data_IF_105899316786
#
_entry.id   IF_105899316786
#
_cell.length_a   1.000
_cell.length_b   1.000
_cell.length_c   1.000
_cell.angle_alpha   90.00
_cell.angle_beta   90.00
_cell.angle_gamma   90.00
#
_symmetry.space_group_name_H-M   'P 1'
#
loop_
_entity.id
_entity.type
_entity.pdbx_description
1 polymer ?
#
# COMPACT_ATOMS: atom_id res chain seq x y z
N UNK A 1 -16.78 59.49 28.77
CA UNK A 1 -16.13 59.14 27.06
C UNK A 1 -15.92 58.04 26.66
N UNK A 2 -16.21 56.95 26.83
CA UNK A 2 -15.74 55.39 27.10
C UNK A 2 -15.42 55.42 25.02
N UNK A 3 -13.49 55.02 24.77
CA UNK A 3 -12.91 54.53 23.61
C UNK A 3 -13.56 53.32 22.92
N UNK A 4 -14.58 53.44 22.34
CA UNK A 4 -14.83 52.40 21.33
C UNK A 4 -13.89 52.67 19.94
N UNK A 5 -13.05 52.14 19.87
CA UNK A 5 -12.25 51.82 18.86
C UNK A 5 -10.94 50.75 19.27
N UNK A 6 -11.46 49.41 19.73
CA UNK A 6 -10.15 48.38 19.41
C UNK A 6 -11.29 47.51 18.61
N UNK A 7 -10.81 48.01 16.94
CA UNK A 7 -11.14 47.59 15.92
C UNK A 7 -10.17 46.23 15.81
N UNK A 8 -10.85 45.39 15.55
CA UNK A 8 -10.04 43.60 15.55
C UNK A 8 -8.88 44.10 14.78
N UNK A 9 -8.12 43.15 15.16
CA UNK A 9 -6.71 43.00 14.74
C UNK A 9 -6.64 41.70 13.85
N UNK A 10 -6.64 41.91 11.98
CA UNK A 10 -7.01 40.68 11.69
C UNK A 10 -5.66 40.38 11.29
N UNK A 11 -5.02 39.40 11.92
CA UNK A 11 -3.39 38.66 11.68
C UNK A 11 -3.91 37.33 10.08
N UNK A 12 -3.37 37.53 9.65
CA UNK A 12 -3.46 36.54 8.18
C UNK A 12 -2.25 35.76 8.21
N UNK A 13 -2.64 34.55 8.50
CA UNK A 13 -1.13 33.81 9.03
C UNK A 13 -0.94 32.52 7.37
N UNK A 14 0.09 32.58 6.59
CA UNK A 14 0.02 31.72 5.57
C UNK A 14 1.87 31.24 5.78
N UNK A 15 2.25 29.88 4.77
CA UNK A 15 2.99 29.72 4.53
C UNK A 15 3.85 30.00 2.95
N UNK A 16 4.76 30.06 3.03
CA UNK A 16 5.89 30.78 1.55
C UNK A 16 5.32 30.55 0.24
N UNK A 17 4.34 30.16 0.00
CA UNK A 17 3.84 29.53 -1.02
C UNK A 17 4.55 28.62 -1.92
N UNK A 18 5.28 28.08 -1.01
CA UNK A 18 6.66 27.25 -2.03
C UNK A 18 5.71 26.07 -1.91
N UNK A 19 5.52 25.35 -2.88
CA UNK A 19 5.00 23.91 -2.83
C UNK A 19 5.46 22.98 -2.04
N UNK A 20 5.50 22.47 -0.26
CA UNK A 20 6.12 21.68 0.37
C UNK A 20 5.83 20.25 -0.27
N UNK A 21 5.41 19.99 -1.49
CA UNK A 21 5.36 18.67 -1.85
C UNK A 21 5.97 18.71 -3.33
N UNK A 22 7.40 17.77 -3.26
CA UNK A 22 8.08 17.94 -4.99
C UNK A 22 7.08 17.67 -5.36
N UNK A 23 6.68 18.03 -6.85
CA UNK A 23 5.91 17.27 -7.68
C UNK A 23 4.86 16.43 -7.67
N UNK A 24 4.08 15.75 -7.07
CA UNK A 24 3.57 14.28 -7.41
C UNK A 24 3.09 14.96 -9.02
N UNK A 25 4.37 14.03 -9.71
CA UNK A 25 3.71 13.75 -10.99
C UNK A 25 2.14 13.13 -11.62
N UNK A 26 1.60 14.06 -11.79
CA UNK A 26 0.41 14.02 -12.28
C UNK A 26 0.23 13.21 -13.50
N UNK A 27 -0.16 12.05 -13.43
CA UNK A 27 -0.25 11.65 -14.38
C UNK A 27 -1.00 12.09 -15.67
N UNK A 28 -0.78 11.92 -16.45
CA UNK A 28 -1.23 12.96 -17.53
C UNK A 28 -2.59 12.23 -18.08
N UNK A 29 -3.98 13.52 -17.33
CA UNK A 29 -5.66 12.29 -17.38
C UNK A 29 -5.86 12.25 -18.94
N UNK A 30 -6.26 11.69 -19.51
CA UNK A 30 -7.21 11.54 -20.50
C UNK A 30 -8.00 12.85 -20.43
N UNK A 31 -8.23 14.14 -20.90
CA UNK A 31 -8.75 15.63 -21.32
C UNK A 31 -10.30 15.24 -20.94
N UNK A 32 -10.91 13.42 -20.98
CA UNK A 32 -11.95 13.37 -21.11
C UNK A 32 -12.43 12.70 -19.53
N UNK A 33 -11.59 13.09 -18.92
CA UNK A 33 -12.15 12.52 -17.18
C UNK A 33 -12.22 13.82 -16.51
N UNK A 34 -13.68 14.41 -16.44
CA UNK A 34 -14.32 15.36 -15.72
C UNK A 34 -14.99 15.16 -14.74
N UNK A 35 -14.78 13.78 -14.33
CA UNK A 35 -14.95 13.35 -12.74
C UNK A 35 -14.47 13.88 -11.60
N UNK A 36 -14.45 15.03 -11.15
CA UNK A 36 -13.49 15.43 -10.05
C UNK A 36 -14.11 14.36 -8.11
N UNK A 37 -13.49 13.56 -8.16
CA UNK A 37 -13.75 13.23 -6.55
C UNK A 37 -13.73 13.73 -5.42
N UNK A 38 -13.66 13.88 -4.73
CA UNK A 38 -13.93 13.99 -3.21
C UNK A 38 -14.73 13.36 -2.69
N UNK A 39 -13.80 12.83 -1.42
CA UNK A 39 -14.20 12.35 0.04
C UNK A 39 -15.43 11.31 -0.87
N UNK A 40 -14.78 10.50 -1.82
CA UNK A 40 -15.66 9.22 -2.18
C UNK A 40 -16.61 9.83 -2.96
N UNK A 41 -16.82 10.39 -3.18
CA UNK A 41 -18.49 10.90 -3.98
C UNK A 41 -17.43 11.92 -5.74
N UNK A 42 -18.12 10.95 -6.37
CA UNK A 42 -18.07 11.23 -8.02
C UNK A 42 -18.97 12.46 -7.99
N UNK A 43 -18.50 13.59 -8.58
CA UNK A 43 -18.58 14.49 -9.14
C UNK A 43 -19.53 15.45 -7.53
N UNK A 44 -19.21 16.16 -7.07
CA UNK A 44 -20.06 16.10 -6.19
C UNK A 44 -20.73 17.65 -6.20
N UNK A 45 -21.78 18.27 -5.89
CA UNK A 45 -22.26 19.62 -6.56
C UNK A 45 -21.82 19.99 -5.24
N UNK A 46 -21.43 21.11 -5.73
CA UNK A 46 -20.86 22.32 -4.46
C UNK A 46 -22.61 23.06 -3.52
N UNK A 47 -22.33 22.73 -2.38
CA UNK A 47 -23.52 22.83 -2.50
C UNK A 47 -24.04 24.52 -2.31
N UNK A 48 -25.14 25.24 -2.36
CA UNK A 48 -25.44 26.68 -2.96
C UNK A 48 -24.80 27.42 -1.17
N UNK A 49 -24.19 28.29 -1.66
CA UNK A 49 -23.31 29.29 -0.45
C UNK A 49 -24.16 29.65 0.20
N UNK A 50 -23.54 29.23 1.25
CA UNK A 50 -24.88 30.23 2.83
C UNK A 50 -25.69 29.12 2.57
N UNK A 51 -25.65 27.53 2.35
CA UNK A 51 -26.98 26.65 3.11
C UNK A 51 -27.10 26.83 4.22
N UNK A 52 -28.25 26.33 4.82
CA UNK A 52 -28.23 26.56 6.39
C UNK A 52 -28.11 24.70 6.99
N UNK A 53 -28.46 23.88 5.85
CA UNK A 53 -28.35 22.84 5.51
C UNK A 53 -26.83 21.77 5.89
N UNK A 54 -25.73 22.44 4.55
CA UNK A 54 -24.39 22.47 4.38
C UNK A 54 -24.49 21.50 3.52
N UNK A 55 -23.53 20.73 4.00
CA UNK A 55 -23.38 19.41 3.08
C UNK A 55 -22.36 18.55 3.45
N UNK A 56 -21.73 18.69 4.35
CA UNK A 56 -21.07 17.82 5.76
C UNK A 56 -19.99 17.58 5.44
N UNK A 57 -19.65 18.38 4.48
CA UNK A 57 -17.94 18.60 3.67
C UNK A 57 -17.51 19.53 4.59
N UNK A 58 -17.91 20.43 5.15
CA UNK A 58 -17.04 21.53 6.09
C UNK A 58 -18.49 21.97 7.37
N UNK A 59 -17.66 22.24 9.05
CA UNK A 59 -18.21 22.52 9.79
C UNK A 59 -19.65 23.92 9.24
N UNK A 60 -20.51 23.71 9.59
CA UNK A 60 -21.61 25.03 9.30
C UNK A 60 -21.55 26.50 9.67
N UNK A 61 -20.70 26.34 10.81
CA UNK A 61 -19.79 27.50 11.16
C UNK A 61 -19.00 28.43 9.94
N UNK A 62 -18.54 27.22 9.51
CA UNK A 62 -17.78 27.72 8.03
C UNK A 62 -17.99 27.61 6.42
N UNK A 63 -18.90 27.36 6.90
CA UNK A 63 -19.68 27.43 5.07
C UNK A 63 -20.43 28.76 5.20
N UNK A 64 -20.64 29.52 6.47
CA UNK A 64 -21.21 30.24 6.36
C UNK A 64 -20.14 31.47 6.31
N UNK A 65 -20.38 32.00 5.17
CA UNK A 65 -19.39 33.23 4.64
C UNK A 65 -20.36 34.54 5.16
N UNK A 66 -20.25 35.23 6.04
CA UNK A 66 -21.37 36.06 6.49
C UNK A 66 -20.75 37.01 5.22
N UNK A 67 -21.18 37.26 4.09
CA UNK A 67 -20.94 38.59 3.21
C UNK A 67 -20.78 39.68 3.93
N UNK A 68 -19.79 40.40 4.51
CA UNK A 68 -19.54 41.39 5.11
C UNK A 68 -20.02 42.26 4.20
N UNK A 69 -20.88 42.82 4.16
CA UNK A 69 -21.88 43.63 3.33
C UNK A 69 -20.70 44.79 2.73
N UNK A 70 -20.53 44.87 0.85
CA UNK A 70 -20.28 45.63 0.51
C UNK A 70 -20.94 46.14 -0.23
N UNK A 71 -22.41 46.20 0.79
CA UNK A 71 -23.47 47.88 0.60
C UNK A 71 -22.44 49.16 1.24
N UNK A 72 -21.50 49.36 1.17
CA UNK A 72 -21.16 50.67 1.74
C UNK A 72 -22.42 51.37 1.61
N UNK A 73 -22.19 52.23 2.34
CA UNK A 73 -23.54 53.66 2.72
C UNK A 73 -23.99 54.33 1.38
N UNK A 74 -24.55 54.28 0.26
CA UNK A 74 -25.10 54.77 -1.09
C UNK A 74 -25.50 56.11 -0.62
N UNK A 75 -24.36 56.93 0.11
CA UNK A 75 -25.24 58.49 0.20
C UNK A 75 -25.50 58.75 -1.47
N UNK A 76 -26.28 58.52 -2.16
CA UNK A 76 -26.69 59.37 -3.66
C UNK A 76 -26.19 60.64 -3.26
N UNK A 77 -25.59 60.97 -4.22
CA UNK A 77 -24.71 62.63 -3.78
C UNK A 77 -25.93 63.57 -4.72
N UNK A 78 -27.40 62.97 -5.28
CA UNK A 78 -27.88 63.47 -6.43
C UNK A 78 -28.86 64.83 -5.90
N UNK A 79 -28.95 64.66 -4.67
CA UNK A 79 -30.16 65.42 -4.21
C UNK A 79 -30.02 65.88 -2.53
N UNK A 80 -29.10 66.34 -2.21
CA UNK A 80 -28.58 67.66 -1.12
C UNK A 80 -29.71 68.96 -0.86
N UNK A 81 -30.39 69.09 0.16
CA UNK A 81 -30.12 70.40 0.31
C UNK A 81 -29.67 71.22 1.06
N UNK A 82 -29.72 72.41 1.55
CA UNK A 82 -28.72 73.35 1.47
C UNK A 82 -28.05 72.67 2.79
N UNK A 83 -29.22 72.72 3.73
CA UNK A 83 -28.65 72.44 5.34
C UNK A 83 -27.26 71.22 4.98
N UNK A 84 -27.54 70.08 3.93
CA UNK A 84 -26.72 68.79 3.70
C UNK A 84 -25.20 69.60 3.74
N UNK A 85 -25.20 70.48 2.67
CA UNK A 85 -24.14 71.03 2.25
C UNK A 85 -23.24 71.47 2.92
N UNK A 86 -23.49 71.84 4.02
CA UNK A 86 -23.21 72.83 5.30
C UNK A 86 -22.42 71.55 5.82
N UNK A 87 -22.95 70.52 6.37
CA UNK A 87 -22.33 69.62 7.09
C UNK A 87 -21.58 68.64 6.22
N UNK A 88 -21.51 68.81 5.28
CA UNK A 88 -20.53 67.80 4.35
C UNK A 88 -18.96 68.25 4.72
N UNK A 89 -18.96 69.38 4.77
CA UNK A 89 -17.62 69.96 5.38
C UNK A 89 -16.55 69.58 6.69
N UNK A 90 -17.88 68.50 7.31
CA UNK A 90 -17.70 67.73 8.56
C UNK A 90 -16.88 67.04 8.37
N UNK A 91 -17.65 66.25 7.60
CA UNK A 91 -17.92 64.74 7.72
C UNK A 91 -16.58 64.50 6.53
N UNK A 92 -15.51 63.25 7.05
CA UNK A 92 -14.45 62.89 6.36
C UNK A 92 -15.10 62.37 5.07
N UNK A 93 -14.14 62.88 3.79
CA UNK A 93 -14.53 61.62 2.53
C UNK A 93 -13.69 60.59 2.99
N UNK A 94 -14.32 59.43 2.89
CA UNK A 94 -13.95 58.13 2.45
C UNK A 94 -13.98 57.44 1.07
N UNK A 95 -13.52 58.27 0.72
CA UNK A 95 -12.57 57.60 -0.81
C UNK A 95 -13.04 56.27 -0.99
N UNK A 96 -14.16 55.60 -1.28
CA UNK A 96 -14.20 53.79 -1.52
C UNK A 96 -13.57 54.33 -3.47
N UNK A 97 -12.10 53.93 -3.36
CA UNK A 97 -11.42 53.52 -4.92
C UNK A 97 -11.59 52.25 -4.94
N UNK A 98 -12.43 51.36 -5.22
CA UNK A 98 -12.22 50.26 -6.01
C UNK A 98 -11.34 49.99 -7.36
N UNK A 99 -10.34 50.20 -7.36
CA UNK A 99 -9.46 49.84 -8.60
C UNK A 99 -7.96 49.06 -8.41
N UNK A 100 -7.34 49.72 -7.06
CA UNK A 100 -6.22 49.09 -6.94
C UNK A 100 -6.47 48.30 -5.07
N UNK A 101 -5.71 47.56 -4.92
CA UNK A 101 -5.55 47.11 -3.75
C UNK A 101 -4.46 47.93 -3.13
N UNK A 102 -4.92 48.75 -2.24
CA UNK A 102 -4.35 49.70 -1.75
C UNK A 102 -4.35 48.89 -0.28
N UNK A 103 -3.17 48.13 0.20
CA UNK A 103 -3.07 47.24 0.87
C UNK A 103 -3.20 48.46 2.59
N UNK A 104 -4.72 48.39 3.09
CA UNK A 104 -4.07 48.97 4.38
C UNK A 104 -2.88 48.60 4.74
N UNK A 105 -2.70 49.49 5.77
CA UNK A 105 -1.26 49.74 6.22
C UNK A 105 -1.57 48.66 7.61
N UNK A 106 -2.52 47.89 7.59
CA UNK A 106 -2.95 47.59 9.15
C UNK A 106 -3.07 45.75 8.91
N UNK A 107 -2.99 45.39 7.83
CA UNK A 107 -2.74 43.66 7.80
C UNK A 107 -1.30 44.12 7.86
N UNK A 108 -1.20 43.01 8.83
CA UNK A 108 0.33 42.25 9.37
C UNK A 108 0.39 41.28 8.73
N UNK A 109 0.88 41.18 7.75
CA UNK A 109 1.08 39.99 7.48
C UNK A 109 2.55 39.11 8.13
N UNK A 110 2.53 38.22 8.80
CA UNK A 110 3.39 37.05 9.10
C UNK A 110 3.67 36.13 8.92
N UNK A 111 5.03 35.75 8.32
CA UNK A 111 5.35 34.77 7.54
C UNK A 111 6.14 33.85 8.45
N UNK A 112 5.56 32.76 8.33
CA UNK A 112 6.15 31.87 9.87
C UNK A 112 7.27 30.72 8.88
N UNK A 113 8.07 30.76 8.58
CA UNK A 113 9.23 29.83 7.85
C UNK A 113 9.18 28.74 8.66
N UNK A 114 8.60 27.76 7.89
CA UNK A 114 8.30 26.07 8.83
C UNK A 114 8.57 25.74 7.82
N UNK A 115 9.15 23.95 7.55
CA UNK A 115 8.66 23.10 7.17
C UNK A 115 7.39 22.27 7.32
N UNK A 116 6.80 21.40 6.30
CA UNK A 116 5.65 20.70 6.79
C UNK A 116 5.26 20.27 7.61
N UNK A 117 6.51 19.80 8.44
CA UNK A 117 6.47 19.01 9.15
C UNK A 117 6.50 19.89 11.02
N UNK A 118 6.85 21.11 11.13
CA UNK A 118 7.39 21.93 12.08
C UNK A 118 6.31 22.67 12.14
N UNK A 119 5.04 22.85 11.00
CA UNK A 119 3.65 23.38 11.36
C UNK A 119 3.04 23.19 12.41
N UNK A 120 2.73 21.83 13.13
CA UNK A 120 2.35 21.61 14.36
C UNK A 120 3.01 21.86 15.32
N UNK A 121 3.80 22.15 15.68
CA UNK A 121 5.43 21.93 16.94
C UNK A 121 5.82 23.81 16.74
N UNK A 122 6.71 23.95 15.83
CA UNK A 122 7.56 24.97 15.85
C UNK A 122 6.34 26.15 15.56
N UNK A 123 6.04 25.97 14.20
CA UNK A 123 5.20 27.56 14.08
C UNK A 123 4.11 27.43 15.47
N UNK A 124 3.52 26.67 15.87
CA UNK A 124 2.59 27.03 17.45
C UNK A 124 2.73 27.85 18.48
N UNK A 125 3.91 28.44 18.35
CA UNK A 125 4.32 29.37 19.59
C UNK A 125 4.35 30.78 18.79
N UNK A 126 4.53 30.69 17.60
CA UNK A 126 4.67 31.94 16.42
C UNK A 126 3.32 32.30 16.18
N UNK A 127 2.36 31.66 15.62
CA UNK A 127 0.99 31.50 15.62
C UNK A 127 0.09 32.08 17.11
N UNK A 128 0.55 31.92 18.15
CA UNK A 128 -0.31 32.29 19.11
C UNK A 128 0.32 33.69 19.66
N UNK A 129 1.68 33.86 19.67
CA UNK A 129 2.40 35.27 19.21
C UNK A 129 1.61 35.91 18.43
N UNK A 130 1.58 36.26 17.26
CA UNK A 130 0.80 36.45 16.39
C UNK A 130 -0.27 36.54 16.73
N UNK A 131 -1.00 35.83 16.94
CA UNK A 131 -2.49 36.25 17.56
C UNK A 131 -2.94 37.13 18.95
N UNK A 132 -1.51 37.20 19.38
CA UNK A 132 -2.12 37.97 20.87
C UNK A 132 -2.19 37.32 22.02
N UNK A 133 -2.13 35.49 21.63
CA UNK A 133 -2.40 34.86 23.12
C UNK A 133 -1.72 34.54 23.65
N UNK A 134 -2.05 34.14 24.85
CA UNK A 134 -0.83 33.26 25.64
C UNK A 134 -0.07 31.95 24.64
N UNK A 135 1.18 31.48 25.28
CA UNK A 135 1.79 30.39 24.79
C UNK A 135 0.90 29.25 25.10
N UNK A 136 0.05 28.56 24.36
CA UNK A 136 -0.10 27.20 24.88
C UNK A 136 0.07 25.91 25.65
N UNK A 137 1.43 25.77 24.93
CA UNK A 137 2.20 25.09 25.56
C UNK A 137 4.24 25.64 26.32
N UNK A 138 4.42 24.54 26.73
CA UNK A 138 5.84 24.95 27.35
C UNK A 138 6.42 24.09 26.51
N UNK A 139 8.04 24.41 26.37
CA UNK A 139 8.64 23.94 25.05
C UNK A 139 8.36 22.80 24.78
N UNK A 140 8.03 22.52 23.78
CA UNK A 140 7.21 21.45 22.65
C UNK A 140 8.80 21.47 22.08
N UNK A 141 9.67 20.63 22.62
CA UNK A 141 10.68 19.78 21.81
C UNK A 141 10.37 18.66 20.84
N UNK A 142 9.84 19.30 19.60
CA UNK A 142 9.89 18.31 17.96
C UNK A 142 10.68 17.03 18.14
N UNK A 143 10.34 16.21 18.00
CA UNK A 143 10.68 14.93 17.71
C UNK A 143 11.91 14.97 16.31
N UNK A 144 13.25 14.50 16.72
CA UNK A 144 13.72 14.71 15.83
C UNK A 144 13.42 13.74 14.51
N UNK A 145 13.67 14.39 12.92
CA UNK A 145 12.87 13.81 11.97
C UNK A 145 14.26 12.94 11.93
N UNK A 146 13.32 11.49 11.49
CA UNK A 146 14.59 10.62 10.75
C UNK A 146 14.86 11.09 9.46
N UNK A 147 16.31 11.14 9.31
CA UNK A 147 17.07 11.13 8.28
C UNK A 147 16.41 10.62 6.92
N UNK A 148 15.97 9.11 7.07
CA UNK A 148 15.27 8.57 5.95
C UNK A 148 14.28 7.17 6.63
N UNK A 149 13.05 7.22 5.68
CA UNK A 149 12.32 6.29 5.83
C UNK A 149 11.89 5.10 5.06
N UNK A 150 12.21 3.58 5.56
CA UNK A 150 11.88 2.95 4.61
C UNK A 150 10.34 2.40 4.77
N UNK A 151 9.61 1.82 4.35
CA UNK A 151 8.45 1.57 4.06
C UNK A 151 7.95 0.43 3.24
N UNK A 152 7.18 -0.78 3.62
CA UNK A 152 6.69 -1.66 2.95
C UNK A 152 5.17 -2.01 3.17
N UNK A 153 4.42 -1.88 2.38
CA UNK A 153 2.98 -1.72 2.03
C UNK A 153 2.11 -2.96 1.54
N UNK A 154 1.01 -3.64 1.95
CA UNK A 154 0.52 -4.64 1.29
C UNK A 154 -0.45 -4.94 1.25
N UNK A 155 -1.41 -5.16 -0.03
CA UNK A 155 -2.48 -5.23 0.09
C UNK A 155 -2.63 -6.55 -0.21
N UNK A 156 -3.87 -7.28 0.80
CA UNK A 156 -3.30 -8.70 1.39
C UNK A 156 -4.89 -9.45 0.54
N UNK A 157 -4.43 -11.20 0.50
CA UNK A 157 -4.43 -12.14 1.89
C UNK A 157 -3.00 -12.70 2.03
N UNK A 158 -2.27 -11.80 2.83
CA UNK A 158 -0.95 -12.19 3.62
C UNK A 158 -0.29 -11.68 4.30
N UNK A 159 -0.01 -12.78 5.32
CA UNK A 159 0.57 -12.67 6.58
C UNK A 159 2.29 -12.21 6.47
N UNK A 160 2.83 -10.95 7.24
CA UNK A 160 3.70 -10.68 6.74
C UNK A 160 5.38 -10.69 7.56
N UNK A 161 6.59 -11.10 7.29
CA UNK A 161 7.71 -11.18 7.97
C UNK A 161 8.63 -10.61 7.20
N UNK A 162 9.21 -9.53 8.26
CA UNK A 162 10.35 -8.72 7.58
C UNK A 162 11.46 -8.78 8.29
N UNK A 163 12.75 -8.95 7.74
CA UNK A 163 13.75 -9.14 8.30
C UNK A 163 14.83 -7.90 7.60
N UNK A 164 16.03 -7.16 8.48
CA UNK A 164 16.65 -6.20 8.15
C UNK A 164 17.68 -6.74 7.96
N UNK A 165 18.82 -5.73 7.15
CA UNK A 165 20.12 -6.14 7.13
C UNK A 165 21.20 -6.58 8.60
N UNK A 166 20.32 -6.43 9.52
CA UNK A 166 20.98 -6.92 10.68
C UNK A 166 20.44 -7.88 11.30
N UNK A 167 19.71 -8.81 10.23
CA UNK A 167 18.96 -10.01 11.23
C UNK A 167 17.91 -9.77 12.42
N UNK A 168 17.44 -8.53 12.29
CA UNK A 168 16.39 -7.92 12.98
C UNK A 168 14.48 -8.00 12.85
N UNK A 169 13.61 -8.65 13.44
CA UNK A 169 13.04 -9.14 12.87
C UNK A 169 11.44 -8.39 13.00
N UNK A 170 10.29 -7.99 11.99
CA UNK A 170 9.31 -7.38 12.51
C UNK A 170 8.09 -8.53 12.13
N UNK A 171 7.42 -8.69 12.69
CA UNK A 171 5.91 -9.16 12.78
C UNK A 171 5.16 -8.78 13.12
N UNK A 172 3.35 -9.09 12.24
CA UNK A 172 2.63 -8.65 13.87
C UNK A 172 2.62 -8.51 15.27
N UNK A 173 3.11 -9.80 16.08
CA UNK A 173 3.04 -10.00 17.34
C UNK A 173 4.38 -9.70 18.07
N UNK A 174 5.64 -9.08 17.16
CA UNK A 174 7.46 -9.38 17.16
C UNK A 174 7.67 -8.05 16.54
N UNK A 175 8.64 -7.01 17.15
CA UNK A 175 9.19 -5.67 16.61
C UNK A 175 10.24 -5.93 17.52
N UNK A 176 11.90 -6.30 16.58
CA UNK A 176 12.90 -6.22 16.87
C UNK A 176 13.82 -5.13 16.33
N UNK A 177 13.38 -4.46 15.24
CA UNK A 177 13.99 -3.07 14.44
C UNK A 177 13.34 -2.15 15.31
N UNK A 178 14.27 -1.05 15.68
CA UNK A 178 14.20 -0.20 16.21
C UNK A 178 13.43 0.91 15.53
N UNK A 179 12.21 1.40 16.35
CA UNK A 179 11.60 2.51 16.04
C UNK A 179 10.38 2.42 15.03
N UNK A 180 10.22 0.77 14.56
CA UNK A 180 9.56 0.14 13.50
C UNK A 180 8.28 0.06 13.95
N UNK A 181 7.43 0.59 13.45
CA UNK A 181 5.83 0.90 13.42
C UNK A 181 4.77 -0.69 12.16
N UNK A 182 4.38 -1.34 13.12
CA UNK A 182 3.63 -2.34 12.00
C UNK A 182 1.95 -2.17 12.08
N UNK A 183 1.44 -1.99 11.52
CA UNK A 183 -0.43 -1.32 10.80
C UNK A 183 -1.08 -2.47 10.36
N UNK A 184 -2.37 -2.11 10.46
CA UNK A 184 -3.22 -3.03 9.53
C UNK A 184 -3.50 -4.62 10.31
N UNK A 185 -3.90 -4.61 11.67
CA UNK A 185 -4.06 -6.20 12.51
C UNK A 185 -5.32 -6.49 12.50
N UNK A 186 -6.44 -5.38 12.05
CA UNK A 186 -7.52 -5.31 12.65
C UNK A 186 -8.05 -6.61 11.64
N UNK A 187 -7.51 -6.79 10.62
CA UNK A 187 -8.16 -7.57 8.86
C UNK A 187 -6.87 -8.48 9.02
N UNK A 188 -6.90 -9.44 9.16
CA UNK A 188 -5.97 -10.81 8.79
C UNK A 188 -5.72 -10.48 7.67
N UNK A 189 -6.88 -10.29 6.49
CA UNK A 189 -6.69 -10.13 5.01
C UNK A 189 -7.06 -8.94 4.53
N UNK A 190 -6.55 -8.05 5.52
CA UNK A 190 -6.90 -6.49 5.01
C UNK A 190 -5.31 -5.65 4.52
N UNK A 191 -5.14 -4.13 4.44
CA UNK A 191 -3.77 -3.82 4.22
C UNK A 191 -3.35 -3.70 5.32
N UNK A 192 -1.38 -3.94 5.65
CA UNK A 192 -0.68 -4.46 5.97
C UNK A 192 0.45 -3.45 6.07
N UNK A 193 0.94 -2.64 7.01
CA UNK A 193 2.14 -1.24 6.88
C UNK A 193 3.15 -1.82 7.17
N UNK A 194 4.56 -1.66 6.79
CA UNK A 194 5.41 -1.33 7.71
C UNK A 194 6.17 -0.36 7.85
N UNK A 195 6.60 0.51 8.76
CA UNK A 195 7.53 1.63 8.75
C UNK A 195 8.69 2.00 9.06
N UNK A 196 9.31 1.89 8.93
CA UNK A 196 11.16 2.03 9.26
C UNK A 196 11.96 3.33 9.46
N UNK A 197 11.53 4.07 10.67
CA UNK A 197 12.42 5.02 10.52
C UNK A 197 14.22 5.26 10.67
N UNK A 198 14.45 5.63 9.80
CA UNK A 198 16.14 5.42 9.88
C UNK A 198 16.25 3.89 9.89
N UNK A 199 15.87 3.45 8.60
CA UNK A 199 16.23 2.01 8.51
C UNK A 199 17.83 2.11 7.73
N UNK A 200 17.88 0.88 7.84
CA UNK A 200 19.50 0.25 7.18
C UNK A 200 19.91 0.75 5.76
N UNK A 201 20.40 1.29 4.95
CA UNK A 201 20.87 0.05 3.82
C UNK A 201 21.22 -0.53 3.94
N UNK A 202 21.19 -1.88 2.40
CA UNK A 202 21.08 -3.21 2.08
C UNK A 202 19.77 -4.01 1.68
N UNK A 203 20.08 -5.31 2.02
CA UNK A 203 19.12 -6.08 2.07
C UNK A 203 17.84 -6.38 2.86
N UNK A 204 17.10 -6.39 3.17
CA UNK A 204 15.45 -6.97 3.26
C UNK A 204 15.10 -8.17 2.94
N UNK A 205 14.81 -8.91 4.07
CA UNK A 205 14.20 -10.02 3.48
C UNK A 205 12.74 -10.38 4.03
N UNK A 206 11.55 -10.08 2.73
CA UNK A 206 10.11 -10.14 3.16
C UNK A 206 9.63 -11.66 2.84
N UNK A 207 9.26 -12.35 4.03
CA UNK A 207 8.73 -13.46 3.82
C UNK A 207 6.80 -13.32 4.07
N UNK A 208 6.18 -13.25 3.22
CA UNK A 208 4.93 -13.51 3.00
C UNK A 208 4.15 -14.85 3.35
N UNK A 209 3.36 -15.15 3.89
CA UNK A 209 2.31 -16.53 3.92
C UNK A 209 1.11 -15.86 3.54
N UNK A 210 0.51 -17.03 2.62
CA UNK A 210 -1.09 -16.37 2.47
C UNK A 210 -2.00 -16.71 3.66
N UNK A 211 -2.90 -16.02 3.62
CA UNK A 211 -3.92 -16.09 4.52
C UNK A 211 -5.16 -16.42 3.90
N UNK A 212 -5.42 -16.22 2.68
CA UNK A 212 -6.55 -16.79 2.00
C UNK A 212 -5.90 -16.77 0.51
N UNK A 213 -6.91 -17.40 -0.16
CA UNK A 213 -6.85 -17.17 -1.81
C UNK A 213 -7.07 -15.69 -2.27
N UNK A 214 -6.10 -15.59 -2.95
CA UNK A 214 -6.62 -14.31 -3.31
C UNK A 214 -4.89 -13.40 -4.14
N UNK A 215 -5.27 -12.05 -4.48
CA UNK A 215 -4.33 -11.48 -5.14
C UNK A 215 -3.60 -10.53 -4.22
N UNK A 216 -2.69 -10.22 -4.01
CA UNK A 216 -1.73 -9.67 -3.00
C UNK A 216 -0.64 -8.35 -4.02
N UNK A 217 -0.92 -7.18 -3.40
CA UNK A 217 0.16 -5.83 -3.79
C UNK A 217 1.25 -5.92 -2.75
N UNK A 218 2.50 -5.77 -2.89
CA UNK A 218 3.49 -5.24 -2.19
C UNK A 218 3.80 -4.09 -2.86
N UNK A 219 4.15 -2.97 -1.67
CA UNK A 219 4.71 -1.51 -2.43
C UNK A 219 6.21 -1.40 -1.59
N UNK A 220 7.33 -1.01 -1.95
CA UNK A 220 8.38 -0.72 -1.24
C UNK A 220 8.72 0.27 -1.67
N UNK A 221 9.00 1.33 -0.36
CA UNK A 221 9.59 2.73 -0.76
C UNK A 221 10.67 3.19 0.40
N UNK A 222 11.83 3.80 -0.49
CA UNK A 222 12.82 4.82 0.60
C UNK A 222 12.33 6.04 0.15
N UNK A 223 12.33 6.59 1.24
CA UNK A 223 12.14 7.95 1.50
C UNK A 223 13.47 9.25 1.80
N UNK A 224 14.14 9.84 1.13
CA UNK A 224 15.36 10.41 1.78
C UNK A 224 15.65 11.74 1.34
N UNK A 225 15.45 12.83 2.14
CA UNK A 225 14.79 14.73 2.01
C UNK A 225 14.18 14.64 0.21
N UNK A 226 14.43 14.96 -1.04
CA UNK A 226 13.73 14.64 -1.88
C UNK A 226 13.70 13.99 -2.66
N UNK A 227 13.71 12.73 -2.13
CA UNK A 227 13.66 11.42 -3.41
C UNK A 227 12.90 10.38 -3.21
N UNK A 228 12.20 10.10 -3.55
CA UNK A 228 10.98 9.15 -3.49
C UNK A 228 11.18 7.92 -4.51
N UNK A 229 12.00 6.92 -3.97
CA UNK A 229 11.80 5.36 -4.79
C UNK A 229 10.89 4.53 -4.27
N UNK A 230 9.50 4.27 -4.86
CA UNK A 230 8.61 3.14 -5.01
C UNK A 230 8.71 2.22 -5.75
N UNK A 231 8.89 0.83 -5.44
CA UNK A 231 8.32 -0.13 -6.34
C UNK A 231 7.29 -1.31 -6.13
N UNK A 232 6.84 -1.74 -6.78
CA UNK A 232 6.16 -2.54 -6.61
C UNK A 232 5.58 -3.63 -7.40
N UNK A 233 5.36 -4.83 -6.79
CA UNK A 233 4.79 -6.24 -7.14
C UNK A 233 3.13 -6.72 -6.90
N UNK A 234 3.09 -7.31 -7.70
CA UNK A 234 1.77 -8.04 -8.24
C UNK A 234 1.30 -8.87 -7.76
N UNK A 235 0.97 -10.17 -7.34
CA UNK A 235 0.94 -11.80 -7.54
C UNK A 235 -0.60 -12.37 -7.00
N UNK A 236 -1.08 -13.79 -7.61
CA UNK A 236 -1.39 -14.13 -6.70
C UNK A 236 -0.99 -15.44 -5.23
N UNK A 237 -1.86 -15.54 -4.59
CA UNK A 237 -1.37 -15.96 -2.94
C UNK A 237 -2.58 -17.03 -3.08
N UNK A 238 -1.99 -18.13 -2.57
CA UNK A 238 -2.94 -19.05 -2.18
C UNK A 238 -2.75 -19.96 -0.80
N UNK A 239 -4.36 -19.81 -0.02
CA UNK A 239 -3.67 -20.27 1.69
C UNK A 239 -2.45 -20.80 2.09
N UNK A 240 -1.94 -20.10 2.65
CA UNK A 240 -0.67 -21.21 3.09
C UNK A 240 0.42 -21.35 2.55
N UNK A 241 0.75 -20.68 1.15
CA UNK A 241 1.64 -20.49 0.41
C UNK A 241 2.70 -19.34 1.07
N UNK A 242 3.94 -19.62 1.12
CA UNK A 242 4.84 -19.26 1.86
C UNK A 242 5.74 -18.23 0.48
N UNK A 243 5.83 -17.10 0.39
CA UNK A 243 6.25 -16.46 -1.05
C UNK A 243 7.97 -15.23 -0.39
N UNK A 244 9.19 -15.85 -0.69
CA UNK A 244 10.51 -14.76 0.11
C UNK A 244 10.84 -13.95 -1.11
N UNK A 245 11.08 -12.63 -0.93
CA UNK A 245 11.66 -11.58 -1.59
C UNK A 245 13.16 -11.05 -1.13
N UNK A 246 14.15 -10.94 -1.90
CA UNK A 246 14.98 -9.81 -1.43
C UNK A 246 14.96 -8.58 -1.83
N UNK A 247 14.77 -7.25 -0.46
CA UNK A 247 14.45 -6.04 -1.42
C UNK A 247 16.08 -5.27 -1.20
N UNK A 248 16.73 -4.76 -1.52
CA UNK A 248 17.55 -3.75 -1.53
C UNK A 248 17.29 -2.59 -1.40
N UNK A 249 17.78 -2.23 -0.24
CA UNK A 249 17.37 -0.93 -0.11
C UNK A 249 18.25 0.07 -0.22
N UNK A 250 18.39 0.96 -0.32
CA UNK A 250 19.44 2.24 -0.79
C UNK A 250 19.00 3.63 -0.06
N UNK A 251 19.54 4.06 0.62
CA UNK A 251 19.03 5.52 1.18
C UNK A 251 20.20 6.56 0.51
N UNK A 252 20.81 5.96 -0.59
CA UNK A 252 21.58 7.45 -1.35
C UNK A 252 20.82 8.16 -2.37
N UNK A 253 20.82 9.14 -2.85
CA UNK A 253 19.96 9.48 -3.47
C UNK A 253 20.43 8.90 -4.65
N UNK A 254 18.82 9.29 -5.62
CA UNK A 254 19.00 8.37 -7.16
C UNK A 254 19.58 6.86 -7.14
N UNK A 255 19.91 6.28 -6.17
CA UNK A 255 19.53 4.82 -6.21
C UNK A 255 18.03 4.13 -5.96
N UNK A 256 17.41 3.47 -7.31
CA UNK A 256 16.53 3.30 -7.09
C UNK A 256 16.33 1.80 -5.84
N UNK A 257 15.62 1.20 -5.42
CA UNK A 257 15.03 0.51 -4.99
C UNK A 257 14.83 -0.80 -5.77
N UNK A 258 15.52 -2.08 -5.28
CA UNK A 258 15.09 -3.07 -5.88
C UNK A 258 14.50 -4.32 -5.46
N UNK A 259 13.69 -5.31 -5.89
CA UNK A 259 13.22 -6.38 -5.56
C UNK A 259 13.10 -7.49 -5.99
N UNK A 260 13.83 -8.59 -5.83
CA UNK A 260 14.57 -10.07 -6.32
C UNK A 260 13.15 -10.40 -7.03
N UNK A 261 12.76 -11.58 -7.73
CA UNK A 261 12.33 -12.55 -8.16
C UNK A 261 11.88 -13.09 -6.89
N UNK A 262 10.34 -13.78 -6.98
CA UNK A 262 9.71 -14.16 -5.79
C UNK A 262 10.77 -15.94 -5.54
N UNK A 263 10.61 -16.02 -4.49
CA UNK A 263 10.83 -17.57 -4.06
C UNK A 263 9.85 -17.89 -3.71
N UNK A 264 9.08 -18.60 -4.33
CA UNK A 264 7.79 -19.42 -3.91
C UNK A 264 8.35 -20.53 -3.18
N UNK A 265 7.58 -20.75 -2.26
CA UNK A 265 8.00 -22.12 -1.12
C UNK A 265 5.99 -22.13 -0.64
N UNK A 266 5.64 -22.99 -1.27
CA UNK A 266 4.69 -23.62 -1.13
C UNK A 266 4.10 -24.39 0.37
N UNK A 267 3.25 -24.79 1.06
CA UNK A 267 3.59 -25.02 2.28
C UNK A 267 3.85 -26.66 2.80
N UNK A 268 4.82 -26.75 3.54
CA UNK A 268 5.78 -27.61 3.75
C UNK A 268 5.92 -28.93 2.89
N UNK A 269 6.63 -29.20 1.85
CA UNK A 269 7.15 -30.43 1.20
C UNK A 269 7.69 -31.01 2.11
N UNK A 270 9.00 -30.79 2.95
CA UNK A 270 9.10 -31.13 4.00
C UNK A 270 8.48 -32.31 5.17
N UNK A 271 7.02 -32.08 5.74
CA UNK A 271 6.55 -32.84 6.59
C UNK A 271 5.11 -33.37 5.61
N UNK A 272 4.95 -33.36 4.33
CA UNK A 272 3.51 -33.79 3.79
C UNK A 272 4.11 -34.83 3.07
N UNK A 273 3.19 -36.30 3.46
CA UNK A 273 3.32 -37.24 2.59
C UNK A 273 3.40 -37.22 1.24
N UNK A 274 4.78 -38.39 0.92
CA UNK A 274 4.74 -38.42 -0.51
C UNK A 274 3.05 -38.29 -1.69
N UNK A 275 2.17 -38.96 -0.87
CA UNK A 275 0.40 -39.42 -0.92
C UNK A 275 0.08 -38.19 -1.11
N UNK A 276 -0.17 -37.32 -0.36
CA UNK A 276 -0.50 -36.01 -0.29
C UNK A 276 0.43 -35.13 -1.41
N UNK A 277 1.85 -34.97 -1.23
CA UNK A 277 2.27 -34.45 -2.75
C UNK A 277 1.65 -34.81 -4.16
N UNK A 278 1.23 -35.95 -4.41
CA UNK A 278 1.11 -36.55 -5.67
C UNK A 278 -0.60 -36.01 -5.63
N UNK A 279 -1.04 -36.24 -4.46
CA UNK A 279 -2.90 -35.89 -4.48
C UNK A 279 -2.79 -34.51 -4.71
N UNK A 280 -2.37 -33.47 -4.40
CA UNK A 280 -2.10 -31.95 -4.47
C UNK A 280 -1.56 -31.60 -6.09
N UNK A 281 -0.67 -32.37 -6.44
CA UNK A 281 -0.38 -32.18 -8.14
C UNK A 281 -1.34 -32.47 -9.07
N UNK A 282 -2.00 -33.93 -8.34
CA UNK A 282 -3.49 -33.76 -9.03
C UNK A 282 -4.57 -33.34 -9.21
N UNK A 283 -4.89 -32.34 -8.08
CA UNK A 283 -5.27 -31.13 -8.06
C UNK A 283 -5.25 -29.81 -8.56
N UNK A 284 -3.69 -29.70 -8.59
CA UNK A 284 -3.57 -28.65 -9.67
C UNK A 284 -3.60 -28.77 -11.25
N UNK A 285 -3.29 -30.00 -11.22
CA UNK A 285 -3.30 -30.95 -13.28
C UNK A 285 -5.17 -30.03 -13.13
N UNK A 286 -5.87 -30.48 -12.52
CA UNK A 286 -7.61 -30.89 -12.64
C UNK A 286 -7.73 -29.05 -12.90
N UNK A 287 -7.32 -28.23 -12.03
CA UNK A 287 -7.66 -26.62 -11.93
C UNK A 287 -6.87 -25.99 -13.27
N UNK A 288 -5.77 -26.50 -13.62
CA UNK A 288 -5.24 -25.95 -14.88
C UNK A 288 -5.96 -26.27 -16.09
N UNK A 289 -6.11 -27.69 -16.13
CA UNK A 289 -7.42 -28.09 -17.16
C UNK A 289 -8.46 -27.37 -17.10
N UNK A 290 -9.30 -26.62 -16.00
CA UNK A 290 -10.56 -25.94 -16.06
C UNK A 290 -9.90 -24.55 -16.30
N UNK A 291 -8.60 -24.08 -15.81
CA UNK A 291 -8.77 -22.06 -16.12
C UNK A 291 -8.14 -22.39 -17.82
N UNK A 292 -8.02 -23.24 -18.40
CA UNK A 292 -7.49 -22.93 -19.73
C UNK A 292 -6.39 -23.19 -20.16
N UNK A 293 -5.19 -23.08 -19.05
CA UNK A 293 -3.71 -23.26 -19.07
C UNK A 293 -3.62 -24.73 -19.44
N UNK A 294 -3.80 -25.56 -19.64
CA UNK A 294 -3.93 -27.03 -20.52
C UNK A 294 -5.14 -26.71 -21.59
N UNK A 295 -4.79 -26.87 -22.67
CA UNK A 295 -5.92 -26.67 -24.10
C UNK A 295 -6.02 -27.94 -24.30
N UNK A 296 -5.77 -28.97 -24.14
CA UNK A 296 -6.22 -30.48 -24.75
C UNK A 296 -6.59 -31.34 -23.80
N UNK A 297 -7.84 -31.91 -24.19
CA UNK A 297 -8.52 -32.65 -22.87
C UNK A 297 -7.40 -34.42 -23.34
N UNK A 298 -7.23 -33.98 -24.21
CA UNK A 298 -6.17 -36.10 -24.15
C UNK A 298 -5.16 -35.69 -23.24
N UNK A 299 -4.54 -34.44 -23.99
CA UNK A 299 -3.13 -34.19 -22.94
C UNK A 299 -3.30 -34.21 -21.26
N UNK A 300 -4.33 -33.52 -20.40
CA UNK A 300 -4.89 -33.75 -19.39
C UNK A 300 -4.96 -34.86 -18.96
N UNK A 301 -5.75 -36.32 -19.63
CA UNK A 301 -6.43 -37.69 -19.52
C UNK A 301 -5.02 -38.48 -19.55
N UNK A 302 -4.23 -37.61 -20.11
CA UNK A 302 -2.67 -38.56 -19.96
C UNK A 302 -1.95 -38.08 -18.45
N UNK A 303 -2.09 -37.14 -18.28
CA UNK A 303 -1.23 -36.88 -17.55
C UNK A 303 -1.64 -36.91 -16.08
N UNK A 304 -3.26 -37.04 -15.95
CA UNK A 304 -3.91 -37.61 -14.80
C UNK A 304 -3.74 -39.00 -14.83
N UNK A 305 -4.25 -39.87 -15.77
CA UNK A 305 -4.04 -41.37 -15.65
C UNK A 305 -2.41 -41.42 -14.61
N UNK A 306 -1.08 -40.74 -15.40
CA UNK A 306 0.31 -41.04 -14.79
C UNK A 306 0.18 -40.93 -13.70
N UNK A 307 -0.44 -39.51 -12.84
CA UNK A 307 -0.49 -39.71 -11.53
C UNK A 307 -1.42 -40.46 -10.75
N UNK A 308 -2.46 -41.13 -11.70
CA UNK A 308 -3.36 -41.90 -10.64
C UNK A 308 -2.63 -43.27 -10.83
N UNK A 309 -1.43 -43.85 -11.60
CA UNK A 309 -0.78 -44.77 -11.86
C UNK A 309 0.19 -44.50 -10.64
N UNK A 310 0.42 -43.29 -10.24
CA UNK A 310 2.02 -43.29 -9.29
C UNK A 310 1.09 -43.05 -7.64
N UNK A 311 -0.09 -42.48 -7.69
CA UNK A 311 -0.74 -42.52 -6.19
C UNK A 311 -1.70 -43.67 -5.78
N UNK A 312 -1.88 -45.08 -7.00
CA UNK A 312 -2.42 -45.71 -6.66
C UNK A 312 -0.43 -47.42 -6.11
N UNK A 313 0.06 -46.93 -6.62
CA UNK A 313 1.70 -47.88 -6.74
C UNK A 313 1.79 -47.12 -5.30
N UNK A 314 1.72 -45.79 -5.04
CA UNK A 314 2.00 -45.43 -3.31
C UNK A 314 1.47 -46.22 -2.56
N UNK A 315 0.28 -45.88 -2.69
CA UNK A 315 -0.93 -47.28 -1.69
C UNK A 315 -0.64 -48.42 -1.54
N UNK A 316 -0.65 -48.65 -2.26
CA UNK A 316 -0.22 -50.33 -2.52
C UNK A 316 1.03 -50.75 -1.70
N UNK A 317 2.29 -49.66 -1.74
CA UNK A 317 3.68 -49.98 -1.08
C UNK A 317 3.20 -49.78 0.37
N UNK A 318 2.53 -48.80 0.03
CA UNK A 318 1.83 -48.41 2.25
C UNK A 318 1.50 -49.73 2.72
N UNK A 319 0.23 -50.35 2.16
CA UNK A 319 -0.04 -51.59 2.57
C UNK A 319 0.41 -52.67 2.27
N UNK A 320 1.80 -52.94 1.66
CA UNK A 320 3.00 -53.78 1.77
C UNK A 320 3.38 -53.91 3.00
N UNK A 321 4.52 -52.25 3.17
CA UNK A 321 4.71 -51.87 4.35
C UNK A 321 3.70 -52.23 5.95
N UNK A 322 2.17 -51.80 5.54
CA UNK A 322 1.46 -52.55 6.91
C UNK A 322 1.23 -54.36 7.02
N UNK A 323 1.66 -54.48 6.38
CA UNK A 323 0.82 -56.16 6.32
C UNK A 323 2.64 -56.94 6.73
N UNK A 324 2.53 -57.33 7.98
CA UNK A 324 3.50 -58.50 8.57
C UNK A 324 3.88 -59.27 8.05
N UNK A 325 5.39 -59.33 7.89
CA UNK A 325 6.43 -60.03 7.27
C UNK A 325 6.15 -61.03 7.10
N UNK A 326 5.25 -61.89 6.24
CA UNK A 326 5.45 -63.21 6.31
C UNK A 326 6.03 -63.83 5.27
N UNK A 327 6.74 -62.93 4.39
CA UNK A 327 7.79 -63.55 3.37
C UNK A 327 8.54 -62.12 3.09
N UNK A 328 9.16 -61.91 4.03
CA UNK A 328 10.15 -60.45 3.71
C UNK A 328 10.65 -60.59 2.47
N UNK A 329 11.75 -61.46 1.99
CA UNK A 329 12.33 -61.25 0.49
C UNK A 329 11.32 -60.67 -1.02
N UNK A 330 10.14 -61.34 -0.89
CA UNK A 330 9.08 -60.83 -1.56
C UNK A 330 8.58 -59.51 -1.50
N UNK A 331 8.10 -59.25 -0.13
CA UNK A 331 7.56 -57.33 0.17
C UNK A 331 8.76 -56.44 -0.07
N UNK A 332 10.21 -56.98 0.22
CA UNK A 332 11.47 -56.21 -0.38
C UNK A 332 11.39 -55.70 -1.86
N UNK A 333 11.38 -56.84 -2.92
CA UNK A 333 11.44 -57.18 -4.20
C UNK A 333 10.49 -55.84 -4.38
N UNK A 334 8.71 -56.50 -4.07
CA UNK A 334 7.81 -55.85 -4.42
C UNK A 334 7.90 -53.96 -4.25
N UNK A 335 8.84 -53.83 -3.17
CA UNK A 335 8.55 -52.59 -2.83
C UNK A 335 9.78 -51.52 -3.60
N UNK A 336 10.85 -52.35 -4.12
CA UNK A 336 11.79 -51.69 -4.62
C UNK A 336 11.39 -51.35 -5.76
N UNK A 337 10.33 -52.57 -6.59
CA UNK A 337 9.63 -52.74 -7.64
C UNK A 337 8.74 -51.29 -7.87
N UNK A 338 8.49 -51.00 -6.87
CA UNK A 338 6.67 -50.45 -6.75
C UNK A 338 7.52 -48.80 -7.02
N UNK A 339 8.53 -48.80 -5.93
CA UNK A 339 9.59 -46.94 -5.97
C UNK A 339 9.98 -46.85 -7.40
N UNK A 340 10.48 -48.16 -7.98
CA UNK A 340 11.39 -47.52 -9.96
C UNK A 340 10.11 -47.18 -10.67
N UNK A 341 9.08 -48.20 -10.36
CA UNK A 341 7.56 -47.54 -11.23
C UNK A 341 7.00 -46.28 -10.95
N UNK A 342 7.08 -46.23 -9.94
CA UNK A 342 6.93 -44.64 -9.60
C UNK A 342 7.63 -43.42 -10.03
N UNK A 343 8.78 -43.63 -9.80
CA UNK A 343 9.89 -42.33 -10.41
C UNK A 343 10.08 -42.71 -12.02
N UNK A 344 10.13 -43.61 -12.73
CA UNK A 344 10.17 -43.91 -13.99
C UNK A 344 8.87 -43.31 -14.64
N UNK A 345 7.82 -43.15 -13.68
CA UNK A 345 6.10 -42.79 -14.02
C UNK A 345 6.55 -40.92 -14.19
N UNK A 346 6.77 -40.44 -12.97
CA UNK A 346 7.18 -39.02 -12.56
C UNK A 346 8.10 -38.51 -13.64
N UNK A 347 9.03 -39.50 -13.91
CA UNK A 347 10.22 -38.71 -15.28
C UNK A 347 9.60 -38.37 -16.17
N UNK A 348 8.59 -39.88 -16.79
CA UNK A 348 7.42 -39.84 -17.97
C UNK A 348 6.37 -38.19 -18.03
N UNK A 349 6.16 -38.18 -16.84
CA UNK A 349 5.07 -37.36 -16.43
C UNK A 349 5.82 -35.64 -16.71
N UNK A 350 6.68 -35.07 -16.09
CA UNK A 350 7.61 -34.31 -16.25
C UNK A 350 8.27 -33.63 -17.59
N UNK A 351 8.70 -35.04 -18.69
CA UNK A 351 9.43 -34.83 -19.83
C UNK A 351 7.98 -34.74 -20.56
N UNK A 352 6.83 -35.24 -20.25
CA UNK A 352 5.45 -34.80 -20.94
C UNK A 352 5.32 -33.53 -20.62
N UNK A 353 5.24 -33.03 -19.78
CA UNK A 353 4.43 -31.51 -19.24
C UNK A 353 5.60 -30.69 -20.19
N UNK A 354 6.71 -30.64 -20.00
CA UNK A 354 8.04 -30.01 -20.99
C UNK A 354 7.87 -30.04 -22.08
N UNK A 355 7.16 -31.22 -22.70
CA UNK A 355 7.19 -31.18 -24.43
C UNK A 355 5.87 -30.63 -24.34
N UNK A 356 4.96 -30.56 -23.80
CA UNK A 356 3.51 -29.69 -24.04
C UNK A 356 3.62 -28.68 -23.37
N UNK A 357 4.37 -27.65 -23.01
CA UNK A 357 4.77 -26.87 -22.85
C UNK A 357 5.77 -26.22 -24.51
N UNK A 358 6.50 -26.73 -24.78
CA UNK A 358 6.92 -26.22 -25.95
C UNK A 358 6.40 -26.34 -27.07
N UNK A 359 5.02 -27.16 -27.05
CA UNK A 359 3.77 -26.96 -28.29
C UNK A 359 3.13 -26.16 -28.27
N UNK A 360 2.89 -25.14 -27.15
CA UNK A 360 2.06 -24.23 -26.44
C UNK A 360 0.34 -25.03 -26.51
N UNK A 361 0.57 -26.16 -25.55
CA UNK A 361 -0.49 -26.93 -24.94
C UNK A 361 -0.85 -26.89 -23.44
N UNK A 362 0.19 -26.42 -23.21
CA UNK A 362 0.42 -25.79 -21.44
C UNK A 362 0.81 -25.10 -21.01
N UNK A 363 0.48 -23.97 -20.52
CA UNK A 363 1.15 -22.42 -20.24
C UNK A 363 2.43 -22.74 -19.56
N UNK A 364 3.24 -21.50 -19.63
CA UNK A 364 4.46 -21.75 -18.65
C UNK A 364 4.39 -21.74 -16.93
N UNK A 365 3.69 -20.88 -16.82
CA UNK A 365 3.14 -21.30 -15.32
C UNK A 365 2.73 -22.26 -14.49
N UNK A 366 2.01 -22.95 -15.28
CA UNK A 366 1.29 -24.17 -14.97
C UNK A 366 2.49 -25.55 -15.19
N UNK A 367 3.21 -25.10 -16.14
CA UNK A 367 4.59 -25.97 -16.38
C UNK A 367 5.17 -26.02 -15.51
N UNK A 368 5.87 -24.90 -14.73
CA UNK A 368 6.57 -24.13 -13.96
C UNK A 368 6.20 -25.50 -12.63
N UNK A 369 5.21 -24.97 -12.11
CA UNK A 369 4.44 -25.49 -11.23
C UNK A 369 4.27 -27.00 -10.62
N UNK A 370 3.87 -27.50 -12.25
CA UNK A 370 3.60 -29.35 -11.90
C UNK A 370 5.28 -29.72 -11.70
N UNK A 371 6.20 -28.88 -12.63
CA UNK A 371 7.68 -29.48 -12.76
C UNK A 371 8.19 -29.50 -11.26
N UNK A 372 8.29 -28.52 -10.89
CA UNK A 372 8.96 -28.36 -9.21
C UNK A 372 7.92 -29.32 -8.28
N UNK A 373 6.98 -29.27 -8.63
CA UNK A 373 5.84 -30.23 -7.48
C UNK A 373 6.64 -31.62 -7.47
N UNK A 374 6.97 -31.88 -9.16
CA UNK A 374 6.88 -33.49 -9.22
C UNK A 374 8.66 -34.15 -9.18
N UNK A 375 9.41 -33.12 -9.28
CA UNK A 375 10.53 -32.89 -9.21
C UNK A 375 11.04 -32.93 -7.28
N UNK A 376 10.07 -32.09 -6.94
CA UNK A 376 10.38 -32.11 -5.26
C UNK A 376 10.12 -33.69 -4.91
N UNK A 377 8.55 -34.34 -5.49
CA UNK A 377 8.12 -35.75 -4.79
C UNK A 377 9.67 -36.82 -5.86
N UNK A 378 10.28 -36.20 -6.73
CA UNK A 378 11.41 -37.83 -6.91
C UNK A 378 12.32 -37.20 -6.12
N UNK A 379 12.81 -36.02 -5.63
CA UNK A 379 13.78 -35.45 -4.39
C UNK A 379 13.24 -36.40 -3.06
N UNK A 380 11.96 -36.37 -2.80
CA UNK A 380 11.34 -37.52 -1.34
C UNK A 380 11.91 -38.79 -2.01
N UNK A 381 11.62 -39.27 -2.39
CA UNK A 381 11.64 -41.15 -2.73
C UNK A 381 13.10 -41.22 -3.24
N UNK A 382 13.90 -40.18 -3.32
CA UNK A 382 15.33 -40.31 -3.35
C UNK A 382 16.18 -40.93 -2.08
N UNK A 383 15.71 -39.65 -1.24
CA UNK A 383 16.20 -39.76 -0.26
C UNK A 383 15.48 -40.92 1.31
#
# INVERSE_FOLDING_TARGET
MQNLKELGRITVIAGTGTGTVGNISVVERPALETKLWADGIPEPINPIRNNPEGDNRVLLSSAFLNEFDLIGPVLSRSNQNFWQKIFAVFIPLVRAQSDEWDIDERLTQKEINSNHGGLPTMAIPEVFSALGLPNPVGDFEPPTEPNNITTFWFASPVAVKITDPQNRIITKDSNQIPEAIYTGENDPNGVKMIIIPDGLSGEYEVELIGTADGEYHMAVASFVDDNDNIVTVQKNVVEGEKIEYVVDVNHYENVPVKISAPIITKPDLEESSIIDLVNELLIDLEEYYKDGKINNKGIYQSLNNDLKFVLATLKEAELIRSIGKKYPKLHEFKLKLAEKLVIKKLESFILSVKKYNNKDKIDDPATSSMVIKAEAILAKINN
#
